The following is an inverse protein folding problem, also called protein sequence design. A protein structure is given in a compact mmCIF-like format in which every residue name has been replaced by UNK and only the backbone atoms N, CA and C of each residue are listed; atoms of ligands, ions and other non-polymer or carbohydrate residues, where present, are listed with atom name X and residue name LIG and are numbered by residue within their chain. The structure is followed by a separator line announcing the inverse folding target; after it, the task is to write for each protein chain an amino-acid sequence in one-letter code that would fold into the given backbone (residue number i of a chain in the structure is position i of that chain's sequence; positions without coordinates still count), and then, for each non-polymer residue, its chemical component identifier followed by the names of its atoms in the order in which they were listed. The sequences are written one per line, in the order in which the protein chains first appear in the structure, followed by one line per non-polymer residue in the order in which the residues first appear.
data_IF_406926533064
#
_entry.id   IF_406926533064
#
_cell.length_a   1.000
_cell.length_b   1.000
_cell.length_c   1.000
_cell.angle_alpha   90.00
_cell.angle_beta   90.00
_cell.angle_gamma   90.00
#
_symmetry.space_group_name_H-M   'P 1'
#
loop_
_entity.id
_entity.type
_entity.pdbx_description
1 polymer ?
#
# COMPACT_ATOMS: atom_id res chain seq x y z
N UNK A 1 -39.42 -18.93 39.73
CA UNK A 1 -40.32 -17.92 39.86
C UNK A 1 -39.80 -17.10 40.68
N UNK A 2 -39.56 -15.86 40.31
CA UNK A 2 -40.21 -14.87 39.29
C UNK A 2 -38.89 -13.98 38.04
N UNK A 3 -38.88 -13.95 36.71
CA UNK A 3 -39.77 -13.05 36.12
C UNK A 3 -39.91 -11.65 36.32
N UNK A 4 -38.92 -10.82 35.59
CA UNK A 4 -39.19 -9.76 34.84
C UNK A 4 -38.02 -9.21 34.55
N UNK A 5 -37.46 -9.00 33.16
CA UNK A 5 -37.97 -8.71 31.77
C UNK A 5 -38.42 -7.04 31.63
N UNK A 6 -37.47 -6.50 30.69
CA UNK A 6 -38.02 -5.45 29.84
C UNK A 6 -39.15 -4.20 30.23
N UNK A 7 -38.55 -2.55 30.11
CA UNK A 7 -38.74 -2.01 28.76
C UNK A 7 -38.71 -0.60 28.83
N UNK A 8 -37.97 -0.26 27.78
CA UNK A 8 -37.81 1.20 27.08
C UNK A 8 -39.36 1.79 26.30
N UNK A 9 -39.89 2.58 26.87
CA UNK A 9 -40.83 3.37 25.87
C UNK A 9 -40.75 4.84 26.49
N UNK A 10 -40.35 5.56 25.54
CA UNK A 10 -40.13 6.70 25.08
C UNK A 10 -41.47 7.58 25.77
N UNK A 11 -41.31 8.71 25.87
CA UNK A 11 -42.05 10.00 26.29
C UNK A 11 -41.17 10.64 25.32
N UNK A 12 -42.46 10.52 23.60
CA UNK A 12 -42.45 11.99 22.54
C UNK A 12 -43.47 12.34 22.98
N UNK A 13 -43.02 13.83 23.33
CA UNK A 13 -44.17 14.79 23.45
C UNK A 13 -44.11 15.45 22.06
N UNK A 14 -45.08 14.87 21.39
CA UNK A 14 -45.06 15.61 19.82
C UNK A 14 -45.65 16.97 20.12
N UNK A 15 -45.78 18.07 19.39
CA UNK A 15 -46.31 19.19 18.71
C UNK A 15 -45.80 19.32 17.64
N UNK A 16 -46.81 18.73 16.99
CA UNK A 16 -46.79 19.55 15.13
C UNK A 16 -47.54 20.71 15.45
N UNK A 17 -47.16 21.38 14.24
CA UNK A 17 -47.58 22.21 13.36
C UNK A 17 -48.35 23.82 13.93
N UNK A 18 -47.20 24.49 13.50
CA UNK A 18 -47.96 26.04 13.24
C UNK A 18 -47.92 27.24 14.18
N UNK A 19 -47.55 28.36 14.24
CA UNK A 19 -46.76 29.17 13.01
C UNK A 19 -45.57 30.35 13.95
N UNK A 20 -44.20 30.37 13.41
CA UNK A 20 -43.38 31.13 13.84
C UNK A 20 -42.23 30.41 14.78
N UNK A 21 -41.52 30.06 13.59
CA UNK A 21 -40.11 29.04 14.29
C UNK A 21 -39.33 29.28 15.36
N UNK A 22 -40.10 28.70 16.93
CA UNK A 22 -38.84 28.43 17.97
C UNK A 22 -38.18 27.36 17.60
N UNK A 23 -36.82 28.14 17.47
CA UNK A 23 -35.68 27.12 17.52
C UNK A 23 -35.21 26.51 18.81
N UNK A 24 -35.89 24.87 19.28
CA UNK A 24 -35.50 24.13 20.35
C UNK A 24 -33.97 24.34 20.07
N UNK A 25 -33.76 24.93 21.10
CA UNK A 25 -32.17 24.61 21.32
C UNK A 25 -31.65 22.92 21.86
N UNK A 26 -31.75 22.01 20.52
CA UNK A 26 -30.70 20.89 21.21
C UNK A 26 -29.35 20.90 20.94
N UNK A 27 -28.54 20.89 22.18
CA UNK A 27 -27.49 21.10 22.59
C UNK A 27 -26.81 19.77 22.47
N UNK A 28 -26.81 19.10 20.33
CA UNK A 28 -25.87 18.42 19.98
C UNK A 28 -24.88 18.52 20.20
N UNK A 29 -23.84 17.72 20.89
CA UNK A 29 -22.22 18.33 20.73
C UNK A 29 -21.51 18.64 19.70
N UNK A 30 -21.65 19.74 19.97
CA UNK A 30 -20.61 20.50 18.89
C UNK A 30 -19.65 19.73 18.44
N UNK A 31 -19.74 18.83 17.46
CA UNK A 31 -18.24 18.22 16.40
C UNK A 31 -17.29 19.30 16.07
N UNK A 32 -17.38 20.30 16.92
CA UNK A 32 -16.20 21.41 16.40
C UNK A 32 -14.86 20.36 16.00
N UNK A 33 -14.58 20.54 15.07
CA UNK A 33 -13.23 20.05 13.95
C UNK A 33 -12.59 21.33 15.02
N UNK A 34 -12.16 21.24 15.99
CA UNK A 34 -10.81 21.96 16.54
C UNK A 34 -9.90 21.61 15.53
N UNK A 35 -8.75 22.89 15.18
CA UNK A 35 -8.01 22.46 14.42
C UNK A 35 -6.68 22.50 15.07
N UNK A 36 -6.12 20.95 15.08
CA UNK A 36 -4.98 20.62 15.99
C UNK A 36 -3.83 21.61 15.87
N UNK A 37 -3.33 22.58 16.63
CA UNK A 37 -2.11 22.89 16.65
C UNK A 37 -1.16 22.00 15.89
N UNK A 38 -0.27 22.76 15.50
CA UNK A 38 1.28 21.90 14.53
C UNK A 38 1.74 21.44 15.83
N UNK A 39 2.19 22.30 17.05
CA UNK A 39 3.09 21.87 18.11
C UNK A 39 2.50 20.39 18.94
N UNK A 40 0.85 20.38 18.68
CA UNK A 40 0.20 19.59 19.59
C UNK A 40 0.93 17.81 18.45
N UNK A 41 0.33 18.28 17.22
CA UNK A 41 1.05 16.91 16.65
C UNK A 41 2.21 16.33 16.03
N UNK A 42 3.37 17.45 16.62
CA UNK A 42 4.59 17.66 16.73
C UNK A 42 4.83 16.63 18.46
N UNK A 43 4.15 17.02 18.82
CA UNK A 43 4.54 16.37 20.68
C UNK A 43 4.13 15.17 20.03
N UNK A 44 2.60 14.64 19.25
CA UNK A 44 2.31 13.64 19.19
C UNK A 44 2.87 12.61 18.75
N UNK A 45 3.60 12.92 17.27
CA UNK A 45 4.72 12.37 16.44
C UNK A 45 5.79 11.90 17.18
N UNK A 46 6.48 12.58 18.05
CA UNK A 46 7.46 12.61 18.60
C UNK A 46 6.92 11.60 19.91
N UNK A 47 6.01 11.44 20.76
CA UNK A 47 6.03 10.83 21.75
C UNK A 47 5.17 9.49 21.26
N UNK A 48 5.46 8.90 20.01
CA UNK A 48 4.72 8.03 19.26
C UNK A 48 5.12 8.24 17.69
N UNK A 49 6.89 7.60 17.47
CA UNK A 49 7.09 7.62 16.39
C UNK A 49 6.09 7.10 15.05
N UNK A 50 5.27 5.59 15.94
CA UNK A 50 4.99 4.99 14.91
C UNK A 50 3.48 5.61 14.01
N UNK A 51 3.13 6.71 14.39
CA UNK A 51 2.38 7.83 13.80
C UNK A 51 2.93 7.79 12.44
N UNK A 52 4.03 7.78 12.04
CA UNK A 52 4.68 8.16 10.98
C UNK A 52 5.21 7.12 10.94
N UNK A 53 5.26 5.72 10.83
CA UNK A 53 5.78 4.63 10.31
C UNK A 53 5.65 4.51 8.47
N UNK A 54 6.24 5.29 8.41
CA UNK A 54 6.47 5.06 6.50
C UNK A 54 6.40 3.29 6.46
N UNK A 55 5.91 2.77 5.48
CA UNK A 55 5.60 1.47 5.15
C UNK A 55 7.36 1.04 4.93
N UNK A 56 8.05 0.32 5.08
CA UNK A 56 9.02 -0.05 4.67
C UNK A 56 9.25 -0.94 3.34
N UNK A 57 8.81 -0.79 2.31
CA UNK A 57 8.79 -1.70 1.36
C UNK A 57 9.73 -2.61 0.84
N UNK A 58 9.78 -4.12 1.62
CA UNK A 58 10.90 -4.82 1.15
C UNK A 58 11.58 -4.72 -0.32
N UNK A 59 12.82 -4.62 -0.57
CA UNK A 59 13.16 -4.45 -1.19
C UNK A 59 13.84 -5.88 -2.20
N UNK A 60 14.14 -6.31 -3.28
CA UNK A 60 14.99 -7.15 -3.60
C UNK A 60 16.55 -6.80 -3.69
N UNK A 61 17.23 -7.48 -3.15
CA UNK A 61 18.67 -7.48 -3.42
C UNK A 61 19.08 -7.85 -4.88
N UNK A 62 19.92 -7.32 -5.32
CA UNK A 62 20.84 -7.09 -7.11
C UNK A 62 21.12 -9.00 -7.26
N UNK A 63 21.17 -9.75 -6.33
CA UNK A 63 21.10 -11.12 -6.41
C UNK A 63 19.71 -12.01 -6.58
N UNK A 64 19.04 -11.18 -6.15
CA UNK A 64 17.68 -12.01 -5.64
C UNK A 64 16.90 -11.44 -7.28
N UNK A 65 17.01 -9.98 -7.64
CA UNK A 65 16.29 -9.81 -8.45
C UNK A 65 16.85 -10.05 -9.90
N UNK A 66 18.45 -10.54 -10.15
CA UNK A 66 18.49 -11.33 -11.30
C UNK A 66 18.22 -12.43 -11.10
N UNK A 67 17.97 -13.12 -9.70
CA UNK A 67 17.31 -14.78 -10.06
C UNK A 67 16.16 -14.92 -10.41
N UNK A 68 15.01 -13.40 -10.18
CA UNK A 68 13.48 -13.30 -10.22
C UNK A 68 13.59 -12.85 -11.98
N UNK A 69 14.57 -12.26 -12.22
CA UNK A 69 14.50 -11.95 -13.46
C UNK A 69 15.29 -12.90 -14.59
N UNK A 70 15.59 -13.75 -14.46
CA UNK A 70 16.34 -14.97 -15.27
C UNK A 70 15.14 -15.81 -15.23
N UNK A 71 14.10 -15.89 -14.13
CA UNK A 71 13.51 -17.36 -13.95
C UNK A 71 12.12 -16.27 -14.61
N UNK A 72 12.21 -15.19 -14.50
CA UNK A 72 10.76 -14.71 -15.30
C UNK A 72 11.32 -14.95 -16.80
N UNK A 73 12.41 -14.73 -17.41
CA UNK A 73 12.69 -14.61 -18.76
C UNK A 73 12.78 -16.08 -19.20
N UNK A 74 13.54 -16.72 -18.79
CA UNK A 74 13.23 -18.02 -19.13
C UNK A 74 11.72 -18.68 -19.51
N UNK A 75 10.86 -18.20 -18.43
CA UNK A 75 9.30 -18.64 -18.77
C UNK A 75 8.63 -17.75 -19.90
N UNK A 76 9.46 -16.67 -20.70
CA UNK A 76 8.55 -16.43 -21.37
C UNK A 76 8.78 -17.24 -23.07
N UNK A 77 7.65 -17.32 -23.51
CA UNK A 77 7.03 -18.06 -24.55
C UNK A 77 7.79 -17.52 -25.54
N UNK A 78 8.48 -16.03 -25.71
CA UNK A 78 9.62 -15.27 -26.32
C UNK A 78 10.62 -15.57 -26.80
N UNK A 79 11.14 -17.07 -25.67
CA UNK A 79 12.55 -17.08 -25.53
C UNK A 79 12.39 -18.84 -26.45
N UNK A 80 13.18 -18.62 -27.82
CA UNK A 80 13.26 -19.63 -28.55
C UNK A 80 14.10 -20.28 -28.14
N UNK A 81 15.16 -19.98 -27.89
CA UNK A 81 16.74 -20.76 -27.81
C UNK A 81 16.87 -21.11 -26.39
N UNK A 82 15.97 -21.79 -25.64
CA UNK A 82 16.00 -21.97 -24.09
C UNK A 82 17.35 -22.67 -23.26
N UNK A 83 17.89 -23.62 -24.86
CA UNK A 83 19.26 -24.31 -24.23
C UNK A 83 20.42 -23.48 -24.27
N UNK A 84 20.30 -22.27 -25.05
CA UNK A 84 21.40 -21.77 -25.01
C UNK A 84 21.41 -20.48 -24.59
N UNK A 85 21.26 -19.85 -23.29
CA UNK A 85 20.74 -18.68 -22.70
C UNK A 85 22.03 -18.41 -22.30
N UNK A 86 21.94 -16.72 -22.70
CA UNK A 86 23.10 -16.22 -22.37
C UNK A 86 23.32 -15.80 -21.50
N UNK A 87 24.72 -15.20 -20.28
CA UNK A 87 24.87 -14.63 -19.19
C UNK A 87 24.06 -13.45 -19.12
N UNK A 88 23.21 -13.48 -18.38
CA UNK A 88 21.83 -12.56 -18.24
C UNK A 88 22.80 -11.74 -17.27
N UNK A 89 22.87 -10.18 -17.28
CA UNK A 89 23.57 -9.41 -15.92
C UNK A 89 22.32 -8.62 -15.59
N UNK A 90 21.97 -7.62 -14.34
CA UNK A 90 21.20 -7.14 -14.05
C UNK A 90 21.99 -6.35 -12.98
N UNK A 91 21.71 -4.77 -12.88
CA UNK A 91 21.52 -4.29 -11.98
C UNK A 91 20.31 -2.96 -11.69
N UNK A 92 20.08 -2.92 -10.79
CA UNK A 92 18.92 -2.09 -9.77
C UNK A 92 19.44 -0.75 -9.80
N UNK A 93 18.16 0.07 -10.03
CA UNK A 93 18.56 1.27 -10.45
C UNK A 93 17.53 2.09 -8.95
N UNK A 94 16.72 3.46 -9.31
CA UNK A 94 15.83 3.66 -8.94
C UNK A 94 14.58 2.53 -8.45
N UNK A 95 13.76 2.27 -7.28
CA UNK A 95 12.93 1.77 -7.07
C UNK A 95 11.92 2.42 -5.94
N UNK A 96 10.61 2.31 -6.58
CA UNK A 96 9.52 2.81 -6.09
C UNK A 96 8.33 1.60 -5.65
N UNK A 97 7.76 1.68 -4.54
CA UNK A 97 6.56 1.54 -4.22
C UNK A 97 5.50 1.30 -5.39
N UNK A 98 4.81 0.28 -5.55
CA UNK A 98 3.47 0.55 -6.24
C UNK A 98 2.60 0.77 -5.89
N UNK A 99 1.67 1.46 -6.58
CA UNK A 99 0.22 2.47 -5.74
C UNK A 99 -1.01 0.96 -5.91
N UNK A 100 -0.71 0.01 -6.70
CA UNK A 100 -1.44 -0.93 -6.65
C UNK A 100 -1.57 -2.17 -5.86
N UNK A 101 -0.82 -2.90 -5.57
CA UNK A 101 0.08 -3.96 -4.81
C UNK A 101 1.04 -3.47 -4.03
N UNK A 102 1.35 -5.15 -3.35
CA UNK A 102 2.48 -4.66 -2.35
C UNK A 102 3.73 -4.52 -2.99
N UNK A 103 4.14 -4.68 -4.44
CA UNK A 103 5.54 -4.87 -5.49
C UNK A 103 6.12 -3.84 -5.64
N UNK A 104 7.28 -3.90 -5.60
CA UNK A 104 8.28 -2.47 -6.08
C UNK A 104 8.42 -2.64 -7.58
N UNK A 105 8.34 -1.66 -7.94
CA UNK A 105 8.60 -1.29 -9.42
C UNK A 105 10.08 -0.61 -9.73
N UNK A 106 11.23 -1.04 -10.21
CA UNK A 106 12.50 -0.47 -10.20
C UNK A 106 12.69 -0.22 -12.12
N UNK A 107 13.61 0.76 -12.16
CA UNK A 107 14.36 0.93 -12.98
C UNK A 107 15.51 -0.32 -12.71
N UNK A 108 15.71 -1.19 -14.03
CA UNK A 108 16.93 -1.92 -14.31
C UNK A 108 17.54 -1.80 -15.74
N UNK A 109 18.77 -2.00 -15.32
CA UNK A 109 19.73 -2.38 -16.33
C UNK A 109 19.99 -3.61 -16.85
N UNK A 110 19.91 -4.06 -17.65
CA UNK A 110 19.67 -5.13 -18.36
C UNK A 110 20.95 -5.52 -19.09
N UNK A 111 21.79 -6.54 -19.05
CA UNK A 111 22.22 -6.92 -20.17
C UNK A 111 22.22 -8.36 -20.81
N UNK A 112 21.54 -8.99 -21.55
CA UNK A 112 21.25 -10.01 -22.26
C UNK A 112 22.40 -11.02 -22.40
N UNK A 113 23.74 -10.45 -22.92
CA UNK A 113 24.89 -11.32 -23.09
C UNK A 113 25.89 -9.88 -22.55
N UNK A 114 26.99 -10.86 -22.46
CA UNK A 114 28.04 -10.16 -21.87
C UNK A 114 28.73 -8.91 -23.28
N UNK A 115 28.53 -9.29 -23.96
CA UNK A 115 28.87 -8.69 -25.08
C UNK A 115 27.59 -7.18 -25.92
N UNK A 116 26.42 -7.50 -24.97
CA UNK A 116 25.48 -6.71 -25.46
C UNK A 116 25.67 -5.26 -24.93
N UNK A 117 24.87 -4.44 -25.28
CA UNK A 117 24.82 -3.16 -24.53
C UNK A 117 23.25 -3.09 -23.48
N UNK A 118 23.85 -2.75 -22.63
CA UNK A 118 22.52 -3.12 -21.39
C UNK A 118 21.73 -1.74 -21.95
N UNK A 119 20.35 -2.56 -21.38
CA UNK A 119 19.38 -1.72 -21.96
C UNK A 119 18.70 -1.14 -20.57
N UNK A 120 17.87 0.13 -20.15
CA UNK A 120 17.09 0.09 -19.27
C UNK A 120 16.13 -0.41 -19.19
N UNK A 121 15.58 -0.64 -18.76
CA UNK A 121 13.89 -1.36 -18.31
C UNK A 121 13.12 -1.48 -16.90
N UNK A 122 12.13 -0.87 -16.69
CA UNK A 122 11.14 -1.15 -15.67
C UNK A 122 10.82 -2.14 -15.32
N UNK A 123 11.18 -2.92 -14.56
CA UNK A 123 10.85 -4.27 -13.93
C UNK A 123 9.89 -4.21 -12.78
N UNK A 124 8.77 -4.55 -12.57
CA UNK A 124 8.36 -5.10 -11.27
C UNK A 124 8.58 -6.40 -10.66
N UNK A 125 8.86 -5.91 -9.00
CA UNK A 125 9.44 -7.39 -7.89
C UNK A 125 8.39 -7.62 -7.21
N UNK A 126 7.73 -8.83 -7.06
CA UNK A 126 6.86 -8.76 -6.01
C UNK A 126 7.43 -10.30 -5.26
N UNK A 127 6.90 -10.55 -4.14
CA UNK A 127 7.06 -11.68 -3.48
C UNK A 127 5.74 -13.00 -3.63
N UNK A 128 6.48 -13.91 -4.06
CA UNK A 128 5.73 -15.49 -4.45
C UNK A 128 5.11 -15.77 -2.91
N UNK A 129 3.97 -16.54 -2.95
CA UNK A 129 3.20 -16.79 -1.98
C UNK A 129 4.51 -18.15 -1.25
N UNK A 130 5.76 -18.31 -1.48
CA UNK A 130 6.46 -18.89 -1.06
C UNK A 130 7.93 -17.88 -0.47
N UNK A 131 7.19 -16.64 -0.42
CA UNK A 131 8.12 -15.89 -0.11
C UNK A 131 8.95 -15.33 -0.65
N UNK A 132 9.65 -16.26 -2.40
CA UNK A 132 10.47 -15.57 -3.46
C UNK A 132 10.34 -14.72 -4.05
N UNK A 133 11.20 -14.03 -4.46
CA UNK A 133 10.93 -12.66 -5.59
C UNK A 133 10.61 -13.27 -6.79
N UNK A 134 9.59 -12.06 -7.61
CA UNK A 134 9.19 -12.62 -9.12
C UNK A 134 9.04 -11.73 -9.70
N UNK A 135 10.22 -11.76 -10.72
CA UNK A 135 9.99 -10.36 -11.60
C UNK A 135 9.01 -10.57 -12.36
N UNK A 136 8.40 -8.87 -13.16
CA UNK A 136 7.28 -9.04 -14.23
C UNK A 136 7.89 -8.17 -15.21
N UNK A 137 8.08 -8.56 -16.18
CA UNK A 137 8.77 -8.16 -17.53
C UNK A 137 7.69 -7.66 -18.10
N UNK A 138 7.20 -6.28 -18.31
CA UNK A 138 6.32 -6.01 -19.49
C UNK A 138 7.20 -5.15 -20.59
#
# INVERSE_FOLDING_TARGET
MNQNMLLVIAASVGLAAGAGGTYLATSGPDVYSQAIAKAELVSAISADPSLCAVPMVEMPTGEEALAAFRKAHAASPLVCHRNNMPEISLKLGQCDKSDADPSVVCMTSVKMSPQAEPLDRVVGFSKSVTGGWVATIN
#
